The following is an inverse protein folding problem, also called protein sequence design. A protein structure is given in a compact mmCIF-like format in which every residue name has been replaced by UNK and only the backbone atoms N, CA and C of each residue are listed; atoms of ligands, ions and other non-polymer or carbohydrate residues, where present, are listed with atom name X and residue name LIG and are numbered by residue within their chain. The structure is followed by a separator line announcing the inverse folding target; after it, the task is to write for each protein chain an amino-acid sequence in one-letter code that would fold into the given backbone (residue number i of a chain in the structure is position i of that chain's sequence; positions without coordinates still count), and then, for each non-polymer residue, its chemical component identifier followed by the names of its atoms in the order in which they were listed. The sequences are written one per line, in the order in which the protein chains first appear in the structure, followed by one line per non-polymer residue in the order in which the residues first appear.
data_IF_305252745174
#
_entry.id   IF_305252745174
#
_cell.length_a   1.000
_cell.length_b   1.000
_cell.length_c   1.000
_cell.angle_alpha   90.00
_cell.angle_beta   90.00
_cell.angle_gamma   90.00
#
_symmetry.space_group_name_H-M   'P 1'
#
loop_
_entity.id
_entity.type
_entity.pdbx_description
1 polymer ?
#
# COMPACT_ATOMS: atom_id res chain seq x y z
N UNK A 1 -10.12 2.12 -2.62
CA UNK A 1 -8.83 2.89 -3.92
C UNK A 1 -8.04 4.15 -3.19
N UNK A 2 -9.00 5.38 -2.74
CA UNK A 2 -8.42 6.47 -2.55
C UNK A 2 -8.23 6.27 -1.17
N UNK A 3 -8.49 6.04 0.03
CA UNK A 3 -8.21 5.37 0.83
C UNK A 3 -7.15 4.39 1.75
N UNK A 4 -6.98 3.64 0.73
CA UNK A 4 -5.83 2.27 0.52
C UNK A 4 -4.74 3.09 0.02
N UNK A 5 -4.71 4.33 -0.40
CA UNK A 5 -3.46 4.85 -0.91
C UNK A 5 -2.95 5.84 0.06
N UNK A 6 -3.84 6.78 0.52
CA UNK A 6 -3.86 7.38 1.70
C UNK A 6 -3.00 6.50 2.59
N UNK A 7 -3.62 5.54 3.39
CA UNK A 7 -2.95 4.65 4.27
C UNK A 7 -1.93 4.19 3.73
N UNK A 8 -1.71 3.84 2.85
CA UNK A 8 -0.20 3.53 2.61
C UNK A 8 0.80 4.36 2.18
N UNK A 9 0.55 5.39 1.75
CA UNK A 9 1.30 6.75 1.90
C UNK A 9 1.66 7.23 3.13
N UNK A 10 0.50 7.30 4.09
CA UNK A 10 0.91 7.74 5.70
C UNK A 10 1.62 6.97 5.82
N UNK A 11 1.78 4.99 5.91
CA UNK A 11 2.50 4.33 6.14
C UNK A 11 4.35 4.37 6.18
N UNK A 12 3.97 4.85 4.93
CA UNK A 12 5.38 4.66 4.08
C UNK A 12 6.53 6.13 4.21
N UNK A 13 5.37 6.86 4.84
CA UNK A 13 5.90 8.29 5.28
C UNK A 13 6.53 7.97 6.80
N UNK A 14 5.64 7.52 7.64
CA UNK A 14 6.14 7.34 9.35
C UNK A 14 7.13 6.22 9.04
N UNK A 15 7.52 5.44 8.24
CA UNK A 15 8.43 4.69 8.42
C UNK A 15 10.13 5.52 8.21
N UNK A 16 9.92 6.58 6.95
CA UNK A 16 10.89 7.50 6.17
C UNK A 16 11.18 8.49 7.54
N UNK A 17 10.60 9.12 8.08
CA UNK A 17 10.44 9.90 9.04
C UNK A 17 11.18 9.22 10.46
N UNK A 18 10.72 8.32 10.87
CA UNK A 18 10.93 7.57 12.14
C UNK A 18 12.79 7.29 11.72
N UNK A 19 13.16 6.62 10.71
CA UNK A 19 14.67 6.74 10.68
C UNK A 19 15.22 8.01 10.68
N UNK A 20 14.64 9.12 9.97
CA UNK A 20 15.71 10.61 10.02
C UNK A 20 15.57 10.78 11.64
N UNK A 21 14.15 11.04 12.17
CA UNK A 21 14.14 11.38 13.65
C UNK A 21 15.48 10.62 14.53
N UNK A 22 15.56 9.44 14.38
CA UNK A 22 16.81 8.50 14.60
C UNK A 22 18.29 8.93 14.62
N UNK A 23 18.10 9.97 13.28
CA UNK A 23 19.64 9.87 12.83
C UNK A 23 20.22 8.96 12.23
N UNK A 24 19.68 8.09 11.70
CA UNK A 24 20.07 6.60 11.32
C UNK A 24 19.39 5.99 10.09
N UNK A 25 20.06 5.44 9.12
CA UNK A 25 19.20 4.71 8.00
C UNK A 25 18.36 4.12 8.69
N UNK A 26 17.03 3.93 8.11
CA UNK A 26 15.46 3.07 8.45
C UNK A 26 16.13 2.04 8.52
N UNK A 27 14.76 1.11 9.15
CA UNK A 27 15.59 -0.65 9.39
C UNK A 27 15.13 -1.36 8.27
N UNK A 28 13.98 -0.66 7.30
CA UNK A 28 14.11 -1.47 6.37
C UNK A 28 15.52 -1.29 5.13
N UNK A 29 16.23 -0.06 4.78
CA UNK A 29 17.27 0.14 4.52
C UNK A 29 18.12 -0.54 4.65
N UNK A 30 18.56 -0.88 6.49
CA UNK A 30 19.52 -1.76 7.19
C UNK A 30 19.51 -3.35 6.55
N UNK A 31 18.12 -3.92 6.43
CA UNK A 31 18.44 -5.21 5.72
C UNK A 31 18.66 -5.44 4.69
N UNK A 32 18.63 -4.40 3.92
CA UNK A 32 18.29 -4.21 2.12
C UNK A 32 19.90 -3.86 1.59
N UNK A 33 20.10 -3.18 2.41
CA UNK A 33 21.89 -2.46 2.39
C UNK A 33 22.05 -1.81 0.50
N UNK A 34 20.88 -1.24 0.37
CA UNK A 34 20.74 -0.07 -0.97
C UNK A 34 20.31 0.89 -0.06
N UNK A 35 20.93 2.46 -0.62
CA UNK A 35 20.67 3.62 -0.32
C UNK A 35 18.99 4.25 -0.28
N UNK A 36 18.10 3.59 -1.09
CA UNK A 36 16.71 3.69 -1.28
C UNK A 36 15.99 2.37 -0.89
N UNK A 37 15.23 2.23 -0.60
CA UNK A 37 14.25 0.96 -0.93
C UNK A 37 13.92 1.08 -1.67
N UNK A 38 13.39 0.37 -3.06
CA UNK A 38 12.74 0.74 -4.14
C UNK A 38 11.54 0.84 -4.60
N UNK A 39 10.79 -0.20 -3.44
CA UNK A 39 9.42 -0.35 -2.97
C UNK A 39 8.93 0.71 -3.03
N UNK A 40 9.95 1.48 -1.54
CA UNK A 40 8.79 2.91 -1.30
C UNK A 40 8.64 3.76 -2.06
N UNK A 41 10.01 3.97 -3.50
CA UNK A 41 10.08 5.04 -4.51
C UNK A 41 8.89 4.66 -5.63
N UNK A 42 8.56 3.07 -5.59
CA UNK A 42 7.76 2.87 -6.69
C UNK A 42 6.59 3.23 -6.13
N UNK A 43 6.27 3.11 -4.86
CA UNK A 43 4.69 3.30 -4.36
C UNK A 43 4.32 4.54 -4.51
N UNK A 44 5.25 5.35 -3.69
CA UNK A 44 5.28 6.75 -3.86
C UNK A 44 5.14 7.86 -4.80
N UNK A 45 5.96 7.21 -5.59
CA UNK A 45 6.09 7.63 -7.39
C UNK A 45 5.05 7.23 -8.06
N UNK A 46 4.57 6.37 -8.15
CA UNK A 46 3.82 5.85 -9.57
C UNK A 46 2.43 5.30 -8.98
N UNK A 47 2.49 4.21 -8.18
CA UNK A 47 1.30 3.32 -7.83
C UNK A 47 0.51 4.21 -6.89
N UNK A 48 0.76 5.33 -5.55
CA UNK A 48 -0.41 5.95 -4.78
C UNK A 48 -0.82 7.01 -6.14
N UNK A 49 -0.07 7.96 -6.92
CA UNK A 49 -0.57 9.09 -7.79
C UNK A 49 -1.64 7.85 -8.84
N UNK A 50 -1.38 7.15 -9.03
CA UNK A 50 -2.21 6.22 -10.28
C UNK A 50 -3.29 5.62 -9.46
N UNK A 51 -3.40 5.13 -8.14
CA UNK A 51 -4.68 4.80 -7.54
C UNK A 51 -5.34 5.67 -7.09
N UNK A 52 -4.94 7.09 -6.80
CA UNK A 52 -5.79 8.17 -6.51
C UNK A 52 -6.27 8.90 -8.15
N UNK A 53 -5.20 8.31 -9.37
CA UNK A 53 -6.26 8.81 -10.53
C UNK A 53 -7.71 8.34 -10.81
N UNK A 54 -7.11 6.65 -10.18
CA UNK A 54 -8.67 5.97 -10.68
C UNK A 54 -9.17 5.54 -9.80
N UNK A 55 -9.37 6.30 -8.26
CA UNK A 55 -10.32 6.75 -7.82
C UNK A 55 -10.82 7.70 -8.27
N UNK A 56 -10.46 9.07 -9.02
CA UNK A 56 -11.11 9.88 -9.16
C UNK A 56 -11.66 9.69 -10.41
N UNK A 57 -11.55 8.81 -11.34
CA UNK A 57 -12.15 8.17 -12.34
C UNK A 57 -13.31 7.29 -12.23
N UNK A 58 -13.20 6.39 -11.10
CA UNK A 58 -14.40 6.01 -10.97
C UNK A 58 -15.29 6.41 -9.90
N UNK A 59 -14.91 7.55 -9.37
CA UNK A 59 -15.96 8.55 -8.98
C UNK A 59 -16.59 9.11 -10.08
N UNK A 60 -15.77 9.75 -11.32
CA UNK A 60 -16.57 9.93 -12.58
C UNK A 60 -17.17 9.13 -13.08
N UNK A 61 -17.18 7.87 -12.88
CA UNK A 61 -18.27 6.81 -13.90
C UNK A 61 -17.43 6.67 -15.30
N UNK A 62 -16.03 6.61 -15.42
CA UNK A 62 -15.52 6.62 -16.42
C UNK A 62 -15.04 5.23 -16.47
N UNK A 63 -15.11 4.91 -17.42
CA UNK A 63 -14.89 3.16 -18.49
C UNK A 63 -13.46 2.53 -17.69
N UNK A 64 -12.45 3.65 -18.24
CA UNK A 64 -11.31 3.36 -18.03
C UNK A 64 -10.67 3.19 -16.36
N UNK A 65 -11.75 4.24 -15.21
CA UNK A 65 -11.47 3.75 -13.93
C UNK A 65 -12.52 2.72 -13.63
N UNK A 66 -13.02 1.98 -14.34
CA UNK A 66 -13.40 0.69 -13.93
C UNK A 66 -12.60 -0.60 -14.76
N UNK A 67 -12.08 -0.33 -15.24
CA UNK A 67 -10.93 -1.19 -15.85
C UNK A 67 -9.84 -1.23 -15.20
N UNK A 68 -9.33 -0.19 -15.00
CA UNK A 68 -7.83 0.31 -13.85
C UNK A 68 -8.25 -0.16 -12.68
N UNK A 69 -9.20 -0.31 -12.50
CA UNK A 69 -9.70 -0.54 -10.81
C UNK A 69 -9.27 -2.08 -10.40
N UNK A 70 -9.62 -2.93 -10.95
CA UNK A 70 -9.03 -4.26 -10.89
C UNK A 70 -8.04 -4.60 -10.98
N UNK A 71 -7.10 -4.41 -11.64
CA UNK A 71 -5.40 -4.94 -11.53
C UNK A 71 -4.98 -3.69 -10.26
N UNK A 72 -5.30 -2.42 -9.99
CA UNK A 72 -4.79 -2.11 -8.60
C UNK A 72 -5.42 -2.58 -7.47
N UNK A 73 -6.70 -3.32 -7.51
CA UNK A 73 -7.28 -4.39 -6.17
C UNK A 73 -6.21 -5.21 -5.90
N UNK A 74 -6.31 -6.23 -6.86
CA UNK A 74 -5.28 -7.32 -7.07
C UNK A 74 -3.68 -6.77 -6.51
N UNK A 75 -3.07 -5.72 -7.15
CA UNK A 75 -1.61 -5.43 -6.69
C UNK A 75 -1.98 -5.14 -5.11
N UNK A 76 -3.01 -3.74 -4.44
CA UNK A 76 -2.76 -4.04 -3.31
C UNK A 76 -3.00 -4.94 -2.42
N UNK A 77 -4.08 -5.84 -2.72
CA UNK A 77 -3.82 -7.63 -1.93
C UNK A 77 -3.09 -8.35 -2.13
N UNK A 78 -2.52 -8.32 -3.15
CA UNK A 78 -0.94 -9.42 -3.15
C UNK A 78 0.02 -8.34 -2.81
N UNK A 79 0.98 -7.39 -2.81
CA UNK A 79 1.22 -6.60 -1.78
C UNK A 79 0.85 -6.75 -0.53
N UNK A 80 -0.10 -6.31 0.07
CA UNK A 80 -0.77 -6.61 1.76
C UNK A 80 -0.39 -8.12 1.76
N UNK A 81 -0.86 -9.15 1.03
CA UNK A 81 0.03 -10.60 1.49
C UNK A 81 1.39 -10.55 1.65
N UNK A 82 2.25 -9.78 0.86
CA UNK A 82 3.71 -10.00 1.01
C UNK A 82 4.25 -9.42 2.45
N UNK A 83 3.78 -7.99 2.22
CA UNK A 83 3.95 -7.59 3.23
C UNK A 83 4.01 -8.32 4.82
N UNK A 84 2.47 -8.92 4.99
CA UNK A 84 1.92 -9.49 5.95
C UNK A 84 3.10 -11.03 6.09
N UNK A 85 2.98 -11.48 5.42
CA UNK A 85 4.31 -12.70 4.93
C UNK A 85 5.54 -12.40 5.31
N UNK A 86 6.36 -11.03 5.45
CA UNK A 86 7.45 -10.50 5.47
C UNK A 86 7.21 -10.41 7.15
N UNK A 87 6.35 -9.33 7.62
CA UNK A 87 6.05 -9.37 9.17
C UNK A 87 6.41 -10.28 10.12
N UNK A 88 5.34 -11.59 9.64
CA UNK A 88 5.34 -13.20 10.49
C UNK A 88 6.78 -13.77 10.75
N UNK A 89 7.37 -13.76 9.41
CA UNK A 89 8.93 -14.58 9.35
C UNK A 89 10.33 -13.59 10.01
N UNK A 90 9.86 -11.92 10.62
CA UNK A 90 10.78 -11.30 10.98
C UNK A 90 10.38 -10.81 12.30
N UNK A 91 9.36 -12.17 12.92
CA UNK A 91 8.83 -11.77 14.64
C UNK A 91 8.86 -10.53 14.88
N UNK A 92 8.88 -9.19 13.88
CA UNK A 92 8.20 -7.94 13.89
C UNK A 92 6.96 -7.53 14.14
N UNK A 93 6.36 -8.23 15.25
CA UNK A 93 4.98 -7.88 16.08
C UNK A 93 5.12 -6.56 16.47
N UNK A 94 5.41 -5.46 15.83
CA UNK A 94 4.81 -4.42 16.14
C UNK A 94 4.01 -3.36 15.66
N UNK A 95 3.75 -2.63 15.54
CA UNK A 95 2.75 -1.10 15.50
C UNK A 95 2.39 -1.43 13.94
N UNK A 96 3.27 -1.34 13.10
CA UNK A 96 3.15 -1.43 12.24
C UNK A 96 2.74 -3.00 11.10
N UNK A 97 2.86 -4.25 11.85
CA UNK A 97 2.12 -5.30 11.49
C UNK A 97 0.50 -4.85 11.47
N UNK A 98 0.05 -4.42 13.11
CA UNK A 98 -0.77 -4.23 12.90
C UNK A 98 -2.00 -3.32 11.53
N UNK A 99 -1.10 -2.55 11.69
CA UNK A 99 -1.52 -1.14 10.35
C UNK A 99 -1.63 -2.07 9.00
N UNK A 100 -0.35 -2.73 8.69
CA UNK A 100 -0.46 -3.46 7.68
C UNK A 100 -1.54 -4.37 7.64
N UNK A 101 -2.29 -4.98 8.16
CA UNK A 101 -3.31 -6.11 8.44
C UNK A 101 -4.46 -5.57 8.36
N UNK A 102 -4.54 -4.10 9.09
CA UNK A 102 -5.51 -3.73 8.61
C UNK A 102 -6.17 -3.17 7.17
N UNK A 103 -4.88 -2.44 6.39
CA UNK A 103 -5.27 -1.83 5.63
C UNK A 103 -5.14 -2.93 4.07
N UNK A 104 -5.01 -4.47 3.78
CA UNK A 104 -5.01 -5.21 3.81
C UNK A 104 -6.54 -5.94 3.88
N UNK A 105 -6.87 -5.99 5.06
CA UNK A 105 -8.63 -6.25 5.21
C UNK A 105 -9.29 -5.40 4.62
N UNK A 106 -9.06 -4.37 4.73
CA UNK A 106 -9.60 -3.27 4.05
C UNK A 106 -9.44 -2.87 2.69
N UNK A 107 -8.28 -3.41 1.99
CA UNK A 107 -8.49 -3.08 0.33
C UNK A 107 -9.21 -4.85 -0.06
N UNK A 108 -9.14 -5.75 0.62
CA UNK A 108 -10.02 -7.43 0.39
C UNK A 108 -11.16 -6.83 0.34
N UNK A 109 -11.92 -6.45 1.44
CA UNK A 109 -13.00 -6.05 1.32
C UNK A 109 -13.81 -4.88 0.77
N UNK A 110 -13.40 -4.12 0.12
CA UNK A 110 -13.08 -3.05 -1.05
C UNK A 110 -13.36 -3.76 -2.47
N UNK A 111 -12.02 -4.84 -2.25
CA UNK A 111 -12.29 -5.57 -3.62
C UNK A 111 -13.46 -6.09 -3.94
N UNK A 112 -13.75 -7.26 -2.81
CA UNK A 112 -14.73 -7.87 -2.64
C UNK A 112 -16.53 -7.33 -3.26
N UNK A 113 -16.77 -6.31 -2.25
CA UNK A 113 -17.99 -5.18 -2.27
C UNK A 113 -17.88 -4.77 -3.79
N UNK A 114 -16.77 -4.32 -4.54
CA UNK A 114 -17.13 -3.88 -5.72
C UNK A 114 -16.95 -4.84 -6.66
N UNK A 115 -16.00 -6.24 -7.12
CA UNK A 115 -16.84 -7.27 -7.41
C UNK A 115 -18.27 -8.00 -7.35
N UNK A 116 -19.00 -7.59 -6.36
CA UNK A 116 -20.44 -8.30 -6.36
C UNK A 116 -21.27 -6.72 -6.43
N UNK A 117 -20.55 -5.87 -6.99
CA UNK A 117 -21.72 -4.67 -7.07
C UNK A 117 -21.77 -4.59 -9.24
N UNK A 118 -20.79 -5.00 -9.72
CA UNK A 118 -20.70 -5.57 -11.31
C UNK A 118 -20.80 -6.87 -11.22
N UNK A 119 -21.31 -7.96 -10.93
CA UNK A 119 -22.08 -8.96 -10.99
C UNK A 119 -23.08 -9.32 -10.60
#
# INVERSE_FOLDING_TARGET
MATVAVLFSLLWLVDITGGLKRGGIPQDLEKVGLWVNPIHVLDLSLLLPGAFIVAVLLLRKRTLGLVLAVPYLVFFALMGIAIVSMAINTETAGPQMTVMSAIVIVSIVIATGYLKRIS
#
